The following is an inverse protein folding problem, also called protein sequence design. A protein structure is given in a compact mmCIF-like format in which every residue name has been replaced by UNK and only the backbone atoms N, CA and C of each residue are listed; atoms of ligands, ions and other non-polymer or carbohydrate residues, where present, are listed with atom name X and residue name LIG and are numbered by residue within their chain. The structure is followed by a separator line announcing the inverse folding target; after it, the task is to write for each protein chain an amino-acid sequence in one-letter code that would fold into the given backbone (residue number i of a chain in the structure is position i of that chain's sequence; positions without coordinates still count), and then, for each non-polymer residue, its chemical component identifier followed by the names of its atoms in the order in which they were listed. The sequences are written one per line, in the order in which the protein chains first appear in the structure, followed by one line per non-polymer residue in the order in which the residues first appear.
data_IF_399338559445
#
_entry.id   IF_399338559445
#
_cell.length_a   1.000
_cell.length_b   1.000
_cell.length_c   1.000
_cell.angle_alpha   90.00
_cell.angle_beta   90.00
_cell.angle_gamma   90.00
#
_symmetry.space_group_name_H-M   'P 1'
#
loop_
_entity.id
_entity.type
_entity.pdbx_description
1 polymer ?
#
# COMPACT_ATOMS: atom_id res chain seq x y z
N UNK A 1 -83.54 -1.63 -8.95
CA UNK A 1 -82.44 -2.71 -9.17
C UNK A 1 -81.56 -2.40 -7.73
N UNK A 2 -82.40 -3.70 -6.86
CA UNK A 2 -81.47 -3.11 -5.13
C UNK A 2 -80.44 -4.13 -5.32
N UNK A 3 -78.96 -3.60 -5.71
CA UNK A 3 -77.68 -4.41 -5.10
C UNK A 3 -77.97 -4.70 -3.72
N UNK A 4 -78.02 -5.62 -3.02
CA UNK A 4 -77.90 -6.04 -1.69
C UNK A 4 -76.73 -6.80 -1.30
N UNK A 5 -75.78 -4.81 -0.99
CA UNK A 5 -74.25 -5.40 -0.21
C UNK A 5 -74.16 -6.64 0.63
N UNK A 6 -73.63 -7.76 0.20
CA UNK A 6 -73.42 -8.77 1.52
C UNK A 6 -72.41 -8.21 2.63
N UNK A 7 -72.19 -7.85 3.86
CA UNK A 7 -71.68 -7.03 4.69
C UNK A 7 -70.31 -8.19 4.43
N UNK A 8 -69.20 -7.77 5.08
CA UNK A 8 -68.06 -8.67 5.21
C UNK A 8 -68.28 -9.20 6.56
N UNK A 9 -67.59 -10.65 6.33
CA UNK A 9 -67.84 -11.56 7.21
C UNK A 9 -66.65 -11.50 8.40
N UNK A 10 -66.82 -11.55 9.74
CA UNK A 10 -65.62 -11.97 10.63
C UNK A 10 -64.19 -12.32 10.34
N UNK A 11 -64.49 -13.62 9.20
CA UNK A 11 -64.12 -14.70 8.77
C UNK A 11 -63.35 -14.45 7.19
N UNK A 12 -63.96 -13.59 6.82
CA UNK A 12 -63.01 -12.35 5.65
C UNK A 12 -62.10 -11.47 6.36
N UNK A 13 -62.20 -10.78 7.30
CA UNK A 13 -61.72 -10.02 7.48
C UNK A 13 -59.93 -10.78 8.30
N UNK A 14 -60.90 -11.53 9.10
CA UNK A 14 -59.23 -12.45 9.68
C UNK A 14 -58.82 -13.34 8.64
N UNK A 15 -59.12 -13.50 7.16
CA UNK A 15 -58.13 -14.18 6.10
C UNK A 15 -57.44 -12.59 5.36
N UNK A 16 -58.03 -11.58 5.65
CA UNK A 16 -57.26 -10.38 4.70
C UNK A 16 -56.19 -10.23 5.69
N UNK A 17 -56.42 -9.50 7.19
CA UNK A 17 -55.50 -9.22 7.81
C UNK A 17 -54.41 -10.96 8.20
N UNK A 18 -54.33 -11.71 7.93
CA UNK A 18 -53.98 -12.69 7.93
C UNK A 18 -52.76 -12.72 6.27
N UNK A 19 -53.40 -12.98 5.38
CA UNK A 19 -52.97 -12.50 4.38
C UNK A 19 -51.66 -11.23 4.41
N UNK A 20 -52.67 -10.23 4.76
CA UNK A 20 -51.31 -8.80 4.82
C UNK A 20 -50.26 -9.24 5.52
N UNK A 21 -50.30 -9.99 6.76
CA UNK A 21 -49.33 -9.66 7.13
C UNK A 21 -48.16 -10.85 6.56
N UNK A 22 -48.65 -12.01 6.41
CA UNK A 22 -48.21 -12.69 5.36
C UNK A 22 -47.10 -12.08 4.56
N UNK A 23 -47.59 -11.15 3.98
CA UNK A 23 -47.04 -10.43 2.69
C UNK A 23 -46.17 -9.74 3.23
N UNK A 24 -46.73 -8.42 4.33
CA UNK A 24 -45.50 -7.74 5.17
C UNK A 24 -44.22 -8.30 5.75
N UNK A 25 -44.60 -9.70 6.38
CA UNK A 25 -43.34 -10.59 6.96
C UNK A 25 -42.46 -11.49 5.73
N UNK A 26 -43.06 -11.31 3.91
CA UNK A 26 -42.16 -11.82 2.98
C UNK A 26 -41.62 -10.95 2.67
N UNK A 27 -42.40 -9.11 2.23
CA UNK A 27 -41.23 -8.12 2.10
C UNK A 27 -40.34 -7.94 3.26
N UNK A 28 -40.52 -7.53 4.35
CA UNK A 28 -39.29 -7.31 5.37
C UNK A 28 -38.35 -8.31 5.30
N UNK A 29 -38.23 -9.54 4.76
CA UNK A 29 -37.42 -10.74 4.63
C UNK A 29 -35.97 -10.25 3.14
N UNK A 30 -37.32 -9.73 2.47
CA UNK A 30 -36.18 -8.92 0.98
C UNK A 30 -35.66 -7.82 1.65
N UNK A 31 -35.88 -6.98 2.19
CA UNK A 31 -35.19 -5.91 2.57
C UNK A 31 -34.24 -6.51 3.77
N UNK A 32 -34.41 -7.24 4.58
CA UNK A 32 -33.46 -7.39 5.50
C UNK A 32 -32.35 -8.28 4.27
N UNK A 33 -32.98 -9.25 3.77
CA UNK A 33 -31.53 -9.86 2.78
C UNK A 33 -31.18 -8.61 1.93
N UNK A 34 -31.53 -7.83 1.18
CA UNK A 34 -31.41 -7.06 0.42
C UNK A 34 -29.98 -6.09 1.54
N UNK A 35 -30.74 -5.70 2.18
CA UNK A 35 -29.38 -4.51 3.25
C UNK A 35 -28.28 -5.35 4.09
N UNK A 36 -28.73 -6.70 3.92
CA UNK A 36 -27.36 -7.29 4.65
C UNK A 36 -25.80 -7.77 3.48
N UNK A 37 -27.01 -7.64 2.16
CA UNK A 37 -25.68 -7.96 0.59
C UNK A 37 -25.42 -6.40 0.41
N UNK A 38 -26.11 -5.40 0.83
CA UNK A 38 -25.80 -3.78 0.42
C UNK A 38 -24.05 -3.76 0.94
N UNK A 39 -24.86 -4.07 2.81
CA UNK A 39 -23.27 -3.80 3.42
C UNK A 39 -22.26 -4.30 2.94
N UNK A 40 -22.24 -5.75 3.48
CA UNK A 40 -21.65 -6.81 2.42
C UNK A 40 -20.67 -6.25 1.34
N UNK A 41 -21.00 -5.89 0.15
CA UNK A 41 -21.14 -5.22 -1.24
C UNK A 41 -19.93 -4.00 -0.17
N UNK A 42 -20.59 -3.09 0.26
CA UNK A 42 -19.77 -1.96 0.79
C UNK A 42 -18.42 -2.08 1.73
N UNK A 43 -18.83 -2.92 2.24
CA UNK A 43 -17.64 -3.59 3.03
C UNK A 43 -16.64 -4.21 2.19
N UNK A 44 -16.91 -5.20 1.03
CA UNK A 44 -15.58 -5.26 0.24
C UNK A 44 -14.94 -4.16 -0.52
N UNK A 45 -16.12 -3.26 -0.96
CA UNK A 45 -15.45 -1.94 -1.92
C UNK A 45 -14.35 -1.61 -1.33
N UNK A 46 -14.73 -1.03 0.31
CA UNK A 46 -14.45 -0.16 0.87
C UNK A 46 -12.61 -0.84 1.47
N UNK A 47 -12.58 -2.11 1.27
CA UNK A 47 -11.07 -3.14 1.62
C UNK A 47 -10.38 -2.99 0.51
N UNK A 48 -11.27 -3.01 -0.80
CA UNK A 48 -10.65 -2.88 -2.36
C UNK A 48 -9.82 -1.37 -2.29
N UNK A 49 -10.52 -0.38 -2.05
CA UNK A 49 -10.06 1.28 -1.95
C UNK A 49 -9.20 0.59 -1.07
N UNK A 50 -9.09 1.02 0.59
CA UNK A 50 -7.85 0.69 1.04
C UNK A 50 -6.44 -0.37 0.36
N UNK A 51 -6.65 -1.36 -0.16
CA UNK A 51 -5.76 -1.97 -1.12
C UNK A 51 -5.11 -1.70 -1.78
N UNK A 52 -5.42 -0.88 -2.69
CA UNK A 52 -5.94 -0.20 -3.91
C UNK A 52 -4.91 1.21 -3.57
N UNK A 53 -5.08 2.17 -2.40
CA UNK A 53 -4.71 3.39 -2.03
C UNK A 53 -3.04 2.58 -1.62
N UNK A 54 -2.92 1.74 -0.48
CA UNK A 54 -1.59 1.31 -0.08
C UNK A 54 -0.53 0.83 -1.33
N UNK A 55 -1.26 -0.61 -2.14
CA UNK A 55 -0.24 -1.04 -2.79
C UNK A 55 0.06 0.20 -3.77
N UNK A 56 -0.52 0.73 -3.96
CA UNK A 56 -0.44 2.17 -5.50
C UNK A 56 0.84 2.71 -4.55
N UNK A 57 0.62 3.10 -3.40
CA UNK A 57 1.91 4.19 -3.23
C UNK A 57 2.86 3.65 -3.43
N UNK A 58 2.67 2.23 -2.63
CA UNK A 58 4.08 1.53 -2.33
C UNK A 58 4.87 1.42 -4.02
N UNK A 59 4.22 0.92 -4.63
CA UNK A 59 4.25 1.07 -5.92
C UNK A 59 5.24 1.85 -6.60
N UNK A 60 4.61 3.13 -6.43
CA UNK A 60 5.42 4.59 -6.82
C UNK A 60 6.33 4.35 -6.34
N UNK A 61 6.60 4.23 -4.79
CA UNK A 61 7.75 4.59 -4.20
C UNK A 61 8.99 3.30 -4.51
N UNK A 62 8.22 2.51 -4.49
CA UNK A 62 9.45 0.79 -5.18
C UNK A 62 10.24 1.41 -6.88
N UNK A 63 9.26 1.92 -7.37
CA UNK A 63 9.76 2.51 -9.19
C UNK A 63 10.60 3.40 -8.69
N UNK A 64 10.95 4.43 -8.13
CA UNK A 64 11.62 5.47 -7.22
C UNK A 64 13.01 5.34 -6.76
N UNK A 65 13.17 3.96 -6.03
CA UNK A 65 14.06 3.10 -5.53
C UNK A 65 15.37 3.37 -5.81
N UNK A 66 16.55 3.47 -5.20
CA UNK A 66 18.11 3.52 -6.15
C UNK A 66 17.97 4.64 -7.23
N UNK A 67 16.82 6.13 -7.32
CA UNK A 67 17.18 7.29 -7.91
C UNK A 67 17.86 8.18 -7.02
N UNK A 68 19.08 8.85 -6.89
CA UNK A 68 19.77 9.14 -6.17
C UNK A 68 20.26 10.42 -6.95
N UNK A 69 19.55 10.97 -8.32
CA UNK A 69 19.56 11.83 -8.92
C UNK A 69 20.32 11.45 -10.16
N UNK A 70 21.32 11.98 -11.12
CA UNK A 70 21.81 12.32 -12.48
C UNK A 70 23.57 11.44 -12.19
N UNK A 71 24.14 11.15 -10.90
CA UNK A 71 25.24 10.79 -11.00
C UNK A 71 25.02 9.60 -10.58
N UNK A 72 25.90 8.25 -10.66
CA UNK A 72 25.78 7.14 -9.43
C UNK A 72 26.94 7.36 -8.48
N UNK A 73 27.79 7.92 -8.28
CA UNK A 73 28.35 8.11 -7.46
C UNK A 73 28.21 9.57 -6.74
N UNK A 74 27.31 9.62 -5.49
CA UNK A 74 27.08 10.22 -4.61
C UNK A 74 28.02 10.59 -3.20
N UNK A 75 28.74 11.61 -3.13
CA UNK A 75 29.23 11.84 -1.71
C UNK A 75 28.86 12.21 -0.71
N UNK A 76 28.09 11.54 0.69
CA UNK A 76 27.72 11.52 1.94
C UNK A 76 28.48 12.59 2.54
N UNK A 77 28.02 13.83 3.02
CA UNK A 77 27.94 14.79 3.90
C UNK A 77 27.06 14.99 4.97
N UNK A 78 26.08 13.86 5.09
CA UNK A 78 25.29 13.45 5.98
C UNK A 78 25.73 13.97 6.95
N UNK A 79 24.55 14.42 8.18
CA UNK A 79 25.33 14.53 9.45
C UNK A 79 25.87 13.27 10.26
N UNK A 80 24.62 12.53 10.23
CA UNK A 80 25.04 11.11 10.54
C UNK A 80 26.01 10.00 9.39
N UNK A 81 26.16 10.28 8.58
CA UNK A 81 26.98 9.29 7.95
C UNK A 81 26.27 7.94 7.48
N UNK A 82 25.06 8.41 7.19
CA UNK A 82 24.35 7.16 6.95
C UNK A 82 23.41 6.79 5.58
N UNK A 83 23.90 7.78 4.67
CA UNK A 83 23.30 8.07 3.20
C UNK A 83 24.35 6.76 2.15
N UNK A 84 25.28 6.64 2.82
CA UNK A 84 26.23 5.92 1.50
C UNK A 84 25.73 4.33 2.44
N UNK A 85 25.25 3.88 2.85
CA UNK A 85 25.15 2.48 3.18
C UNK A 85 23.40 2.51 3.14
N UNK A 86 23.08 3.62 2.65
CA UNK A 86 21.58 3.84 2.57
C UNK A 86 21.46 3.69 0.90
N UNK A 87 22.41 4.45 -0.13
CA UNK A 87 23.07 4.28 -1.57
C UNK A 87 23.19 2.48 -2.04
N UNK A 88 24.08 2.06 -1.16
CA UNK A 88 24.42 0.81 -1.07
C UNK A 88 23.58 -0.09 -1.35
N UNK A 89 22.73 0.11 -0.61
CA UNK A 89 21.53 -1.09 -0.15
C UNK A 89 20.19 0.29 0.23
N UNK A 90 19.52 0.37 -1.18
CA UNK A 90 18.58 0.76 -1.21
C UNK A 90 16.50 0.39 -0.72
N UNK A 91 17.00 -1.26 -1.21
CA UNK A 91 16.38 -2.06 -0.81
C UNK A 91 16.17 -3.22 0.03
N UNK A 92 15.85 -3.02 1.07
CA UNK A 92 15.65 -4.14 2.51
C UNK A 92 14.64 -5.21 2.77
N UNK A 93 14.74 -6.08 2.92
CA UNK A 93 13.56 -6.65 3.48
C UNK A 93 14.18 -7.38 4.63
N UNK A 94 13.29 -7.02 6.28
CA UNK A 94 13.90 -7.75 7.44
C UNK A 94 12.71 -8.83 7.70
N UNK A 95 12.48 -10.19 7.12
CA UNK A 95 11.82 -10.92 7.84
C UNK A 95 11.76 -11.50 8.83
N UNK A 96 12.12 -11.22 9.88
CA UNK A 96 12.47 -11.44 11.40
C UNK A 96 11.59 -10.04 11.72
N UNK A 97 11.52 -9.24 11.27
CA UNK A 97 10.53 -8.19 11.70
C UNK A 97 9.49 -7.37 10.74
N UNK A 98 8.95 -8.18 9.83
CA UNK A 98 8.45 -7.96 8.41
C UNK A 98 8.70 -6.44 8.49
N UNK A 99 9.61 -6.25 8.15
CA UNK A 99 10.28 -4.71 7.78
C UNK A 99 10.34 -4.46 6.01
N UNK A 100 10.15 -4.10 5.27
CA UNK A 100 10.40 -3.22 3.85
C UNK A 100 11.06 -1.81 4.32
N UNK A 101 12.43 -1.63 3.82
CA UNK A 101 13.32 -0.32 4.16
C UNK A 101 13.43 -0.38 2.44
N UNK A 102 12.51 1.28 1.85
CA UNK A 102 13.23 1.57 0.98
C UNK A 102 13.65 2.92 0.73
N UNK A 103 14.66 3.36 -0.02
CA UNK A 103 15.70 4.44 -0.04
C UNK A 103 15.36 5.23 -1.84
N UNK A 104 14.20 5.96 -1.65
CA UNK A 104 13.93 6.37 -2.75
C UNK A 104 13.81 7.89 -3.13
N UNK A 105 13.99 8.06 -4.09
CA UNK A 105 13.84 9.97 -4.65
C UNK A 105 12.29 10.10 -4.31
N UNK A 106 11.82 11.51 -4.19
CA UNK A 106 11.06 12.01 -3.39
C UNK A 106 9.91 12.22 -5.05
N UNK A 107 8.68 11.91 -5.15
CA UNK A 107 7.71 11.82 -6.02
C UNK A 107 6.98 13.44 -6.11
N UNK A 108 7.29 13.97 -6.81
CA UNK A 108 6.14 15.89 -6.53
C UNK A 108 7.09 16.44 -5.77
N UNK A 109 6.43 17.53 -5.58
CA UNK A 109 6.82 18.49 -4.70
C UNK A 109 5.60 18.92 -3.43
N UNK A 110 4.97 17.87 -3.11
CA UNK A 110 4.05 18.16 -2.01
C UNK A 110 4.79 17.37 -0.99
N UNK A 111 5.90 16.67 -0.90
CA UNK A 111 6.39 15.59 0.34
C UNK A 111 6.69 16.36 1.69
N UNK A 112 6.70 15.60 2.89
CA UNK A 112 7.21 16.33 3.69
C UNK A 112 8.85 16.18 3.85
N UNK A 113 9.41 16.87 4.99
CA UNK A 113 11.01 16.85 4.86
C UNK A 113 11.64 15.51 4.48
N UNK A 114 12.42 16.03 3.55
CA UNK A 114 13.05 14.51 3.17
C UNK A 114 14.03 14.44 4.15
N UNK A 115 14.24 12.84 3.92
CA UNK A 115 15.66 12.19 4.78
C UNK A 115 17.21 13.09 4.46
N UNK A 116 17.54 12.99 3.24
CA UNK A 116 18.23 13.93 2.60
C UNK A 116 17.93 14.43 0.84
N UNK A 117 18.87 15.24 1.03
CA UNK A 117 18.86 15.85 -0.57
C UNK A 117 20.05 15.87 -1.10
N UNK A 118 20.07 14.98 -2.12
CA UNK A 118 21.30 15.06 -2.93
C UNK A 118 21.51 16.69 -4.11
N UNK A 119 22.75 17.21 -3.75
CA UNK A 119 22.90 18.70 -4.40
C UNK A 119 23.65 17.88 -5.92
N UNK A 120 23.66 18.29 -6.94
CA UNK A 120 24.57 17.80 -7.89
C UNK A 120 24.31 18.70 -8.91
N UNK A 121 25.08 19.04 -9.90
CA UNK A 121 25.63 19.74 -11.29
C UNK A 121 25.35 18.90 -12.26
N UNK A 122 24.84 17.46 -12.58
CA UNK A 122 24.54 16.71 -13.04
C UNK A 122 25.51 16.17 -14.15
N UNK A 123 26.94 17.06 -14.21
CA UNK A 123 28.03 17.02 -14.80
C UNK A 123 29.35 15.84 -14.15
N UNK A 124 30.06 16.91 -13.00
CA UNK A 124 30.86 15.97 -12.16
C UNK A 124 30.87 16.05 -10.44
N UNK A 125 29.84 16.59 -10.01
CA UNK A 125 29.55 16.40 -8.58
C UNK A 125 28.58 16.23 -8.01
N UNK A 126 28.43 15.22 -7.17
CA UNK A 126 26.60 15.19 -5.99
C UNK A 126 27.37 14.83 -4.66
N UNK A 127 26.62 15.79 -3.98
CA UNK A 127 26.82 15.21 -2.51
C UNK A 127 25.76 15.38 -2.05
N UNK A 128 25.28 14.41 -0.89
CA UNK A 128 24.34 14.27 -0.05
C UNK A 128 24.37 15.17 1.36
N UNK A 129 22.88 15.66 1.50
CA UNK A 129 22.63 16.62 2.91
C UNK A 129 21.59 15.96 3.62
N UNK A 130 22.11 15.73 5.09
CA UNK A 130 20.88 15.63 6.03
C UNK A 130 19.63 16.71 5.59
N UNK A 131 17.96 16.10 5.35
CA UNK A 131 16.73 16.94 5.29
C UNK A 131 16.83 17.84 3.91
N UNK A 132 16.33 19.06 4.67
CA UNK A 132 15.97 19.87 2.97
C UNK A 132 17.57 20.39 2.57
N UNK A 133 17.72 20.99 1.51
CA UNK A 133 18.99 21.64 0.85
C UNK A 133 18.63 22.42 -0.40
N UNK A 134 18.83 23.60 -0.30
CA UNK A 134 18.45 25.01 -1.46
C UNK A 134 19.55 24.63 -2.03
N UNK A 135 19.85 24.04 -4.22
CA UNK A 135 20.57 23.97 -4.89
C UNK A 135 21.60 24.88 -4.41
N UNK A 136 22.24 25.09 -5.40
CA UNK A 136 23.49 26.64 -5.38
C UNK A 136 23.05 27.21 -6.94
N UNK A 137 23.36 28.05 -7.46
CA UNK A 137 23.28 28.20 -9.29
C UNK A 137 24.43 27.38 -9.59
N UNK A 138 23.12 26.70 -11.01
CA UNK A 138 23.45 25.75 -11.86
C UNK A 138 23.74 24.36 -10.89
N UNK A 139 23.15 24.23 -9.70
CA UNK A 139 22.75 22.69 -9.20
C UNK A 139 21.33 22.47 -9.02
N UNK A 140 21.15 20.88 -9.14
CA UNK A 140 19.86 21.10 -8.96
C UNK A 140 19.66 19.88 -7.61
N UNK A 141 18.31 19.89 -6.80
CA UNK A 141 18.38 19.28 -5.38
C UNK A 141 17.44 18.04 -6.05
N UNK A 142 18.00 16.78 -5.36
CA UNK A 142 17.02 15.92 -5.49
C UNK A 142 16.55 15.57 -4.09
N UNK A 143 15.81 15.14 -3.66
CA UNK A 143 14.95 15.03 -2.25
C UNK A 143 14.47 13.58 -1.88
N UNK A 144 15.72 13.18 -1.22
CA UNK A 144 15.58 11.68 -1.03
C UNK A 144 15.12 10.93 0.03
N UNK A 145 14.00 10.07 0.43
CA UNK A 145 13.56 9.36 1.55
C UNK A 145 13.64 8.15 1.71
N UNK A 146 14.20 7.59 3.08
CA UNK A 146 14.00 6.16 3.43
C UNK A 146 13.03 6.04 4.47
N UNK A 147 12.57 5.38 3.68
CA UNK A 147 10.56 4.96 3.93
C UNK A 147 10.77 3.07 4.38
N UNK A 148 10.14 3.69 5.72
CA UNK A 148 9.92 2.25 6.41
C UNK A 148 8.05 1.45 6.34
N UNK A 149 8.40 0.40 5.59
CA UNK A 149 7.02 -0.39 5.96
C UNK A 149 7.36 -1.40 6.98
N UNK A 150 6.35 -1.59 7.98
CA UNK A 150 6.15 -2.46 8.58
C UNK A 150 5.08 -2.95 8.92
N UNK A 151 4.75 -4.22 9.36
CA UNK A 151 3.38 -5.31 9.64
C UNK A 151 3.43 -5.45 10.75
N UNK A 152 3.03 -5.09 11.76
CA UNK A 152 2.66 -5.55 13.12
C UNK A 152 1.12 -5.37 13.90
N UNK A 153 0.46 -5.55 14.45
CA UNK A 153 -0.49 -5.95 15.48
C UNK A 153 -2.01 -5.61 14.14
N UNK A 154 -1.56 -6.05 13.08
CA UNK A 154 -2.45 -6.37 12.29
C UNK A 154 -3.21 -5.07 11.34
N UNK A 155 -1.74 -4.60 11.54
CA UNK A 155 -1.50 -2.95 10.64
C UNK A 155 -0.55 -3.19 10.42
N UNK A 156 -0.55 -2.26 8.81
CA UNK A 156 0.50 -1.72 8.35
C UNK A 156 0.74 -0.32 8.52
N UNK A 157 1.94 -0.18 8.85
CA UNK A 157 2.57 1.17 9.29
C UNK A 157 3.75 1.59 8.32
N UNK A 158 3.89 2.60 8.33
CA UNK A 158 4.32 3.25 7.39
C UNK A 158 5.51 4.96 8.33
N UNK A 159 6.53 4.87 8.17
CA UNK A 159 7.50 5.48 8.67
C UNK A 159 8.74 6.30 7.45
N UNK A 160 9.10 7.42 8.39
CA UNK A 160 9.93 8.21 7.22
C UNK A 160 11.16 8.69 7.92
N UNK A 161 12.03 8.71 7.62
CA UNK A 161 13.33 9.38 8.07
C UNK A 161 14.57 8.41 8.91
N UNK A 162 16.00 8.80 9.30
CA UNK A 162 16.70 7.97 9.38
C UNK A 162 16.70 7.08 10.90
N UNK A 163 17.25 6.68 11.42
CA UNK A 163 17.33 5.56 12.79
C UNK A 163 16.22 4.83 12.49
N UNK A 164 15.21 4.83 13.42
CA UNK A 164 14.07 4.32 14.08
C UNK A 164 12.88 5.52 13.88
N UNK A 165 12.63 5.89 12.83
CA UNK A 165 11.31 7.06 12.65
C UNK A 165 10.32 6.50 13.84
N UNK A 166 9.65 7.52 13.74
CA UNK A 166 8.10 6.89 14.68
C UNK A 166 6.89 6.77 13.13
N UNK A 167 5.80 6.00 13.40
CA UNK A 167 5.02 5.17 12.05
C UNK A 167 4.05 5.05 12.05
N UNK A 168 3.69 5.71 11.23
CA UNK A 168 2.45 5.65 11.20
C UNK A 168 1.13 4.70 10.34
N UNK A 169 -0.02 4.28 11.24
CA UNK A 169 -0.90 3.62 10.69
C UNK A 169 -1.34 3.75 8.93
N UNK A 170 -1.09 2.71 8.31
CA UNK A 170 -1.60 3.10 6.90
C UNK A 170 -2.85 2.62 6.64
N UNK A 171 -2.49 1.38 7.10
CA UNK A 171 -4.09 0.35 6.71
C UNK A 171 -4.08 -0.36 7.45
N UNK A 172 -5.73 -0.39 8.20
CA UNK A 172 -5.89 -1.24 9.62
C UNK A 172 -6.39 -2.47 9.66
N UNK A 173 -6.74 -3.81 9.83
CA UNK A 173 -7.17 -4.96 9.71
C UNK A 173 -6.87 -5.93 8.45
N UNK A 174 -5.12 -5.88 8.24
CA UNK A 174 -4.41 -6.83 7.98
C UNK A 174 -4.38 -7.58 8.48
N UNK A 175 -4.71 -8.72 7.74
CA UNK A 175 -4.17 -10.38 8.25
C UNK A 175 -2.83 -10.90 7.85
N UNK A 176 -2.55 -10.73 6.88
CA UNK A 176 -0.66 -11.06 6.26
C UNK A 176 -0.33 -9.69 5.09
N UNK A 177 0.70 -9.62 5.14
CA UNK A 177 1.18 -8.58 4.65
C UNK A 177 3.20 -9.52 3.74
N UNK A 178 2.77 -9.99 2.89
CA UNK A 178 4.49 -10.81 2.44
C UNK A 178 4.78 -9.83 1.13
N UNK A 179 6.22 -9.62 1.48
CA UNK A 179 7.00 -9.40 -0.06
C UNK A 179 8.23 -10.58 -0.22
N UNK A 180 7.80 -10.25 -2.10
CA UNK A 180 9.06 -11.47 -2.65
C UNK A 180 9.54 -10.80 -3.81
N UNK A 181 10.76 -10.93 -4.19
CA UNK A 181 11.97 -10.28 -4.64
C UNK A 181 12.01 -11.23 -5.67
N UNK A 182 11.90 -10.85 -6.99
CA UNK A 182 12.03 -11.03 -8.38
C UNK A 182 13.42 -10.92 -8.81
N UNK A 183 14.31 -11.94 -8.74
CA UNK A 183 15.82 -11.73 -9.17
C UNK A 183 16.01 -12.07 -10.03
N UNK A 184 17.18 -11.68 -11.15
CA UNK A 184 17.48 -11.90 -12.19
C UNK A 184 18.81 -12.85 -11.51
N UNK A 185 19.21 -13.31 -12.85
CA UNK A 185 20.29 -15.05 -12.75
C UNK A 185 21.42 -14.26 -12.34
N UNK A 186 22.04 -12.78 -12.95
CA UNK A 186 23.05 -12.67 -12.75
C UNK A 186 22.86 -10.60 -12.42
N UNK A 187 23.71 -9.84 -11.92
CA UNK A 187 23.71 -8.32 -12.13
C UNK A 187 23.34 -7.75 -12.77
N UNK A 188 23.65 -8.03 -14.38
CA UNK A 188 24.00 -7.25 -15.61
C UNK A 188 22.79 -7.95 -16.29
N UNK A 189 21.72 -9.15 -16.15
CA UNK A 189 20.48 -9.20 -16.90
C UNK A 189 19.16 -8.45 -16.34
N UNK A 190 18.44 -7.99 -17.09
CA UNK A 190 16.94 -6.96 -17.13
C UNK A 190 15.94 -8.05 -16.73
N UNK A 191 15.70 -9.28 -16.74
CA UNK A 191 14.65 -10.04 -16.31
C UNK A 191 14.97 -10.59 -14.94
N UNK A 192 13.64 -10.52 -14.32
CA UNK A 192 13.68 -11.57 -13.28
C UNK A 192 13.72 -13.29 -13.56
N UNK A 193 14.32 -13.95 -13.06
CA UNK A 193 14.64 -15.34 -13.65
C UNK A 193 13.96 -16.15 -12.37
N UNK A 194 13.54 -16.00 -10.92
CA UNK A 194 13.28 -16.46 -9.80
C UNK A 194 12.99 -15.58 -8.89
N UNK A 195 12.15 -15.87 -7.88
CA UNK A 195 11.46 -15.35 -6.75
C UNK A 195 11.88 -15.75 -5.51
N UNK A 196 12.04 -14.89 -4.84
CA UNK A 196 12.93 -15.28 -3.22
C UNK A 196 12.21 -14.09 -1.94
N UNK A 197 11.55 -14.91 -0.80
CA UNK A 197 11.75 -13.98 0.44
C UNK A 197 12.72 -12.96 0.71
N UNK A 198 13.70 -13.83 0.63
CA UNK A 198 14.79 -13.40 1.31
C UNK A 198 15.98 -13.06 0.45
N UNK A 199 16.47 -11.99 -0.57
CA UNK A 199 17.33 -11.86 -1.16
C UNK A 199 18.76 -11.36 -0.41
N UNK A 200 19.53 -12.11 -0.75
CA UNK A 200 20.86 -11.86 -0.38
C UNK A 200 21.59 -11.15 -1.04
N UNK A 201 21.45 -10.96 -2.37
CA UNK A 201 22.34 -10.03 -3.16
C UNK A 201 21.39 -8.94 -4.09
N UNK A 202 21.20 -7.44 -3.37
CA UNK A 202 20.52 -6.43 -3.92
C UNK A 202 21.18 -5.81 -5.26
N UNK A 203 21.88 -6.32 -6.05
CA UNK A 203 22.00 -6.15 -7.24
C UNK A 203 21.64 -7.21 -8.57
N UNK A 204 20.63 -7.83 -8.03
CA UNK A 204 20.03 -9.10 -8.55
C UNK A 204 18.48 -8.48 -8.73
N UNK A 205 17.94 -8.08 -7.61
CA UNK A 205 16.52 -7.69 -7.40
C UNK A 205 16.05 -6.40 -9.03
N UNK A 206 15.30 -6.97 -9.75
CA UNK A 206 14.51 -6.37 -10.67
C UNK A 206 12.80 -6.49 -10.33
N UNK A 207 12.04 -7.04 -9.34
CA UNK A 207 10.77 -6.63 -9.12
C UNK A 207 10.52 -6.74 -7.61
N UNK A 208 9.51 -6.28 -7.33
CA UNK A 208 8.98 -6.43 -6.06
C UNK A 208 7.54 -6.85 -5.62
N UNK A 209 6.86 -8.23 -5.76
CA UNK A 209 5.69 -8.54 -5.68
C UNK A 209 5.29 -8.26 -3.72
N UNK A 210 4.56 -7.66 -3.95
CA UNK A 210 3.71 -7.49 -2.64
C UNK A 210 2.37 -7.88 -2.57
N UNK A 211 2.04 -8.85 -1.57
CA UNK A 211 0.77 -9.33 -1.10
C UNK A 211 -0.06 -9.09 -0.09
N UNK A 212 -0.49 -8.35 0.39
CA UNK A 212 -1.58 -7.77 1.50
C UNK A 212 -3.22 -8.84 1.58
N UNK A 213 -3.44 -9.18 2.62
CA UNK A 213 -4.98 -9.49 2.70
C UNK A 213 -5.84 -9.35 3.97
N UNK A 214 -6.22 -8.23 3.63
CA UNK A 214 -7.52 -7.72 4.49
C UNK A 214 -8.21 -8.60 4.48
N UNK A 215 -8.58 -8.39 6.13
CA UNK A 215 -9.97 -8.86 6.93
C UNK A 215 -11.24 -8.25 7.20
N UNK A 216 -12.15 -8.26 6.88
CA UNK A 216 -13.36 -7.70 8.12
C UNK A 216 -13.45 -8.20 9.75
N UNK A 217 -13.27 -7.25 10.16
CA UNK A 217 -13.42 -7.65 12.02
C UNK A 217 -14.78 -8.07 12.44
N UNK A 218 -15.79 -7.75 11.58
CA UNK A 218 -16.90 -7.85 11.53
C UNK A 218 -17.50 -9.39 10.42
N UNK A 219 -16.58 -9.79 10.18
CA UNK A 219 -16.66 -10.92 9.09
C UNK A 219 -18.18 -11.00 8.41
N UNK A 220 -18.39 -9.97 7.46
CA UNK A 220 -19.68 -9.35 6.47
C UNK A 220 -18.88 -9.97 5.03
N UNK A 221 -17.69 -10.09 4.91
CA UNK A 221 -16.92 -10.22 3.64
C UNK A 221 -15.49 -11.04 4.79
N UNK A 222 -15.49 -12.22 4.01
CA UNK A 222 -14.48 -13.31 4.06
C UNK A 222 -12.85 -12.17 3.34
N UNK A 223 -12.08 -12.78 3.86
CA UNK A 223 -10.28 -12.32 3.55
C UNK A 223 -10.27 -11.75 2.26
N UNK A 224 -9.89 -10.72 1.85
CA UNK A 224 -9.59 -10.59 0.47
C UNK A 224 -8.27 -10.19 0.19
N UNK A 225 -7.39 -10.93 -0.58
CA UNK A 225 -6.03 -10.76 -0.75
C UNK A 225 -5.59 -10.33 -2.13
N UNK A 226 -4.81 -9.62 -2.18
CA UNK A 226 -4.71 -8.25 -3.29
C UNK A 226 -2.62 -8.54 -3.51
N UNK A 227 -2.59 -8.55 -4.57
CA UNK A 227 -0.94 -9.09 -5.33
C UNK A 227 -0.97 -8.16 -5.98
N UNK A 228 0.40 -7.46 -5.81
CA UNK A 228 1.11 -6.31 -7.05
C UNK A 228 2.52 -6.42 -7.26
N UNK A 229 3.30 -6.43 -8.48
CA UNK A 229 4.15 -6.47 -8.76
C UNK A 229 4.72 -4.62 -9.03
N UNK A 230 5.53 -4.61 -8.50
CA UNK A 230 6.32 -3.29 -9.49
C UNK A 230 7.90 -3.55 -9.74
N UNK A 231 8.33 -3.83 -10.98
CA UNK A 231 9.36 -3.20 -11.29
C UNK A 231 10.06 -2.18 -10.85
N UNK A 232 11.83 -2.49 -10.31
CA UNK A 232 12.73 -1.63 -10.09
C UNK A 232 12.73 -0.66 -11.71
N UNK A 233 12.89 0.42 -11.74
CA UNK A 233 13.35 1.08 -12.68
C UNK A 233 14.73 1.33 -12.48
N UNK A 234 15.36 1.46 -11.58
CA UNK A 234 17.23 2.47 -11.18
C UNK A 234 18.03 0.31 -11.32
N UNK A 235 18.66 0.48 -11.41
CA UNK A 235 19.89 -0.63 -11.45
C UNK A 235 20.12 -0.21 -9.67
N UNK A 236 20.54 -1.45 -9.22
CA UNK A 236 21.09 -1.30 -7.82
C UNK A 236 22.39 -1.73 -7.74
N UNK A 237 23.62 -0.78 -6.68
CA UNK A 237 24.50 -0.78 -7.02
C UNK A 237 25.17 -2.17 -6.74
#
# INVERSE_FOLDING_TARGET
MNQTNRGFGLIELLIALALSLVVVLGVAQIFIAAKNTYVSQNTAAAMQEDARFVLSKMIQEIRMVGMFGCLGAVTDSSSAGDFNASQTTPIRWDNANLKLTLVTADVGSSGGVPTWTVVSDCRNNATAYTGVRVPGSGELAFPIRRLIYSFSNNQLLMGVGSGTPAQAVLVNNVSAFNVSFGLASSATDVAASSYSNNPTDPARIRSVRLTLTLTDPNNRVGNQTFNVVAALRNRLP
#
